data_IF_540013511255
#
_entry.id   IF_540013511255
#
_cell.length_a   1.000
_cell.length_b   1.000
_cell.length_c   1.000
_cell.angle_alpha   90.00
_cell.angle_beta   90.00
_cell.angle_gamma   90.00
#
_symmetry.space_group_name_H-M   'P 1'
#
loop_
_entity.id
_entity.type
_entity.pdbx_description
1 polymer ?
#
# COMPACT_ATOMS: atom_id res chain seq x y z
N UNK A 1 62.18 -26.75 4.15
CA UNK A 1 62.25 -28.31 3.94
C UNK A 1 61.65 -28.74 5.30
N UNK A 2 60.61 -30.01 5.09
CA UNK A 2 60.27 -30.78 6.15
C UNK A 2 59.82 -30.43 7.71
N UNK A 3 58.78 -30.72 7.74
CA UNK A 3 57.94 -31.52 8.94
C UNK A 3 58.45 -32.56 9.28
N UNK A 4 58.23 -32.88 10.87
CA UNK A 4 56.63 -33.55 10.39
C UNK A 4 55.91 -33.62 11.76
N UNK A 5 54.66 -34.04 11.58
CA UNK A 5 53.88 -35.59 12.98
C UNK A 5 53.62 -35.04 14.40
N UNK A 6 51.84 -34.89 14.30
CA UNK A 6 51.92 -35.81 15.42
C UNK A 6 51.63 -36.49 16.78
N UNK A 7 50.96 -35.72 18.09
CA UNK A 7 50.19 -36.58 18.83
C UNK A 7 49.52 -35.32 19.07
N UNK A 8 48.04 -35.99 20.22
CA UNK A 8 47.19 -36.83 20.35
C UNK A 8 46.15 -36.80 21.03
N UNK A 9 45.44 -37.74 21.21
CA UNK A 9 43.73 -37.53 22.28
C UNK A 9 44.31 -38.70 23.12
N UNK A 10 43.50 -38.79 24.43
CA UNK A 10 42.28 -39.48 24.59
C UNK A 10 40.99 -38.61 25.88
N UNK A 11 39.71 -39.23 26.08
CA UNK A 11 39.35 -38.56 26.67
C UNK A 11 39.22 -38.34 28.14
N UNK A 12 38.32 -37.95 29.03
CA UNK A 12 37.51 -37.74 29.94
C UNK A 12 36.21 -36.71 30.33
N UNK A 13 35.60 -37.48 30.85
CA UNK A 13 33.82 -36.72 31.08
C UNK A 13 34.31 -36.32 32.90
N UNK A 14 33.59 -35.02 32.60
CA UNK A 14 32.80 -34.65 33.98
C UNK A 14 31.63 -33.37 33.91
N UNK A 15 30.19 -34.13 34.08
CA UNK A 15 29.41 -33.26 35.00
C UNK A 15 28.75 -31.96 34.58
N UNK A 16 27.42 -31.77 34.52
CA UNK A 16 26.65 -30.48 34.56
C UNK A 16 26.53 -30.89 35.90
N UNK A 17 26.48 -29.47 36.70
CA UNK A 17 24.96 -28.77 37.23
C UNK A 17 23.89 -28.47 36.33
N UNK A 18 22.63 -28.75 36.95
CA UNK A 18 21.26 -28.15 36.34
C UNK A 18 20.82 -27.05 37.37
N UNK A 19 20.00 -25.66 36.72
CA UNK A 19 18.89 -24.49 37.34
C UNK A 19 18.52 -23.92 36.40
N UNK A 20 16.91 -24.33 36.13
CA UNK A 20 16.43 -23.67 35.53
C UNK A 20 16.34 -21.98 35.67
N UNK A 21 15.75 -21.31 34.93
CA UNK A 21 14.80 -20.98 33.67
C UNK A 21 13.76 -20.47 32.43
N UNK A 22 12.80 -20.78 32.64
CA UNK A 22 11.67 -19.85 31.43
C UNK A 22 12.28 -18.72 30.61
N UNK A 23 12.37 -19.29 29.03
CA UNK A 23 11.47 -18.48 28.26
C UNK A 23 10.73 -19.31 26.81
N UNK A 24 9.68 -19.91 27.24
CA UNK A 24 9.19 -20.61 25.77
C UNK A 24 8.43 -19.34 25.06
N UNK A 25 8.61 -19.14 23.69
CA UNK A 25 7.47 -18.60 22.89
C UNK A 25 6.33 -18.51 23.21
N UNK A 26 5.35 -17.43 23.27
CA UNK A 26 4.17 -16.89 23.61
C UNK A 26 3.12 -18.10 22.15
N UNK A 27 2.81 -19.11 22.90
CA UNK A 27 1.26 -19.79 21.96
C UNK A 27 0.27 -19.07 21.59
N UNK A 28 -0.35 -19.17 20.67
CA UNK A 28 -1.69 -18.27 20.27
C UNK A 28 -2.95 -18.71 21.01
N UNK A 29 -3.40 -18.80 22.05
CA UNK A 29 -4.61 -19.44 22.81
C UNK A 29 -5.77 -19.03 22.00
N UNK A 30 -6.35 -19.41 21.36
CA UNK A 30 -7.36 -19.62 20.83
C UNK A 30 -8.42 -20.12 22.68
N UNK A 31 -9.10 -18.85 22.69
CA UNK A 31 -10.06 -19.30 24.21
C UNK A 31 -11.02 -19.97 23.45
N UNK A 32 -11.15 -21.19 23.96
CA UNK A 32 -11.88 -22.01 23.44
C UNK A 32 -13.60 -21.34 24.46
N UNK A 33 -14.40 -21.44 23.54
CA UNK A 33 -16.03 -21.32 24.09
C UNK A 33 -16.45 -22.28 25.10
N UNK A 34 -16.89 -21.63 25.86
CA UNK A 34 -17.72 -23.24 27.07
C UNK A 34 -19.00 -22.30 27.21
N UNK A 35 -20.36 -22.52 26.57
CA UNK A 35 -21.14 -23.43 27.51
C UNK A 35 -22.30 -24.48 26.26
N UNK A 36 -22.59 -25.47 26.69
CA UNK A 36 -23.86 -25.86 26.14
C UNK A 36 -24.91 -25.88 26.08
N UNK A 37 -25.36 -25.40 25.03
CA UNK A 37 -26.82 -25.26 24.62
C UNK A 37 -27.64 -26.95 24.48
N UNK A 38 -28.89 -27.21 24.94
CA UNK A 38 -29.09 -28.04 25.34
C UNK A 38 -30.02 -28.08 23.98
N UNK A 39 -30.70 -29.48 23.11
CA UNK A 39 -31.63 -29.51 21.83
C UNK A 39 -33.11 -29.29 22.45
N UNK A 40 -33.59 -28.17 21.48
CA UNK A 40 -35.19 -28.58 21.43
C UNK A 40 -36.04 -29.06 19.88
N UNK A 41 -37.19 -29.58 19.58
CA UNK A 41 -37.12 -30.39 18.70
C UNK A 41 -37.60 -29.64 17.52
N UNK A 42 -36.64 -30.13 16.10
CA UNK A 42 -37.45 -30.01 14.62
C UNK A 42 -38.78 -30.50 14.85
N UNK A 43 -39.56 -29.62 14.21
CA UNK A 43 -40.49 -30.03 13.59
C UNK A 43 -40.83 -30.90 11.59
N UNK A 44 -40.63 -32.09 11.32
CA UNK A 44 -40.75 -31.84 10.13
C UNK A 44 -41.76 -31.28 9.29
N UNK A 45 -41.81 -30.71 8.14
CA UNK A 45 -42.67 -31.22 7.32
C UNK A 45 -42.55 -31.59 5.65
N UNK A 46 -42.74 -32.50 4.94
CA UNK A 46 -42.07 -32.92 4.00
C UNK A 46 -42.77 -32.98 2.94
N UNK A 47 -42.91 -32.09 1.74
CA UNK A 47 -43.87 -32.92 0.95
C UNK A 47 -42.57 -32.77 -0.94
N UNK A 48 -42.14 -34.06 -1.37
CA UNK A 48 -41.54 -33.69 -2.29
C UNK A 48 -42.53 -34.15 -3.65
N UNK A 49 -42.21 -33.80 -5.02
CA UNK A 49 -42.38 -34.74 -5.78
C UNK A 49 -41.69 -34.60 -7.31
N UNK A 50 -41.28 -35.55 -7.67
CA UNK A 50 -40.18 -35.19 -8.74
C UNK A 50 -41.32 -35.38 -9.85
N UNK A 51 -40.11 -35.02 -11.04
CA UNK A 51 -40.63 -35.53 -12.52
C UNK A 51 -39.52 -35.59 -13.24
N UNK A 52 -38.86 -36.91 -13.29
CA UNK A 52 -37.76 -36.59 -14.89
C UNK A 52 -38.44 -37.08 -16.01
N UNK A 53 -37.96 -36.73 -16.89
CA UNK A 53 -38.18 -37.58 -18.52
C UNK A 53 -36.92 -36.65 -19.31
N UNK A 54 -36.03 -37.73 -19.55
CA UNK A 54 -35.36 -37.99 -20.38
C UNK A 54 -35.36 -37.78 -21.94
N UNK A 55 -34.71 -37.27 -23.08
CA UNK A 55 -34.28 -38.01 -24.09
C UNK A 55 -33.20 -37.18 -24.79
N UNK A 56 -32.65 -38.17 -26.07
CA UNK A 56 -31.46 -37.53 -26.09
C UNK A 56 -31.12 -37.47 -27.52
N UNK A 57 -30.92 -36.38 -28.06
CA UNK A 57 -30.69 -36.16 -29.92
C UNK A 57 -29.73 -35.11 -30.27
N UNK A 58 -28.90 -35.71 -30.88
CA UNK A 58 -28.08 -35.58 -32.04
C UNK A 58 -27.37 -34.04 -32.06
N UNK A 59 -26.29 -33.91 -32.36
CA UNK A 59 -25.35 -33.22 -33.72
C UNK A 59 -25.41 -31.78 -34.16
N UNK A 60 -24.72 -31.02 -34.02
CA UNK A 60 -23.60 -30.45 -35.08
C UNK A 60 -24.57 -28.78 -35.47
N UNK A 61 -23.28 -28.22 -34.98
CA UNK A 61 -22.97 -26.98 -35.48
C UNK A 61 -22.35 -25.47 -35.36
N UNK A 62 -21.10 -25.00 -35.59
CA UNK A 62 -20.41 -24.04 -35.44
C UNK A 62 -20.99 -22.75 -36.05
N UNK A 63 -21.41 -21.56 -35.06
CA UNK A 63 -21.37 -20.52 -35.71
C UNK A 63 -20.53 -19.29 -34.77
N UNK A 64 -19.62 -18.98 -35.39
CA UNK A 64 -18.40 -17.71 -34.69
C UNK A 64 -19.70 -16.45 -35.11
N UNK A 65 -19.80 -15.51 -34.07
CA UNK A 65 -20.30 -14.06 -33.81
C UNK A 65 -20.11 -13.44 -32.86
N UNK A 66 -19.54 -12.18 -33.20
CA UNK A 66 -19.19 -11.26 -32.02
C UNK A 66 -20.21 -10.95 -30.73
N UNK A 67 -19.80 -11.76 -29.33
CA UNK A 67 -20.56 -10.68 -28.42
C UNK A 67 -19.76 -9.48 -27.53
N UNK A 68 -19.60 -8.79 -27.91
CA UNK A 68 -19.42 -7.41 -27.21
C UNK A 68 -20.51 -6.99 -25.92
N UNK A 69 -19.88 -7.75 -24.72
CA UNK A 69 -20.00 -7.83 -23.79
C UNK A 69 -19.70 -6.15 -22.94
N UNK A 70 -20.99 -5.02 -23.49
CA UNK A 70 -20.72 -3.74 -23.06
C UNK A 70 -21.29 -4.02 -21.22
N UNK A 71 -19.73 -4.06 -20.66
CA UNK A 71 -20.05 -3.67 -19.25
C UNK A 71 -20.25 -2.86 -18.66
N UNK A 72 -21.54 -2.49 -18.12
CA UNK A 72 -22.01 -1.22 -17.17
C UNK A 72 -21.18 -0.98 -16.45
N UNK A 73 -20.14 0.15 -15.88
CA UNK A 73 -19.96 0.57 -14.88
C UNK A 73 -20.88 1.03 -13.68
N UNK A 74 -20.45 0.04 -13.02
CA UNK A 74 -21.03 -0.19 -11.21
C UNK A 74 -20.24 1.33 -10.54
N UNK A 75 -21.18 2.49 -10.22
CA UNK A 75 -20.63 3.51 -9.59
C UNK A 75 -20.90 3.40 -8.26
N UNK A 76 -19.92 3.64 -7.24
CA UNK A 76 -19.69 2.91 -5.81
C UNK A 76 -20.98 4.34 -5.57
N UNK A 77 -21.70 3.47 -4.37
CA UNK A 77 -22.94 4.52 -3.66
C UNK A 77 -22.48 4.58 -2.22
N UNK A 78 -21.69 5.80 -2.19
CA UNK A 78 -21.60 6.88 -0.84
C UNK A 78 -23.49 6.91 0.17
N UNK A 79 -23.42 6.02 0.90
CA UNK A 79 -24.96 5.88 1.51
C UNK A 79 -24.91 7.03 2.43
N UNK A 80 -25.86 8.08 2.04
CA UNK A 80 -26.28 9.60 2.37
C UNK A 80 -27.38 8.85 3.52
N UNK A 81 -27.31 9.32 4.81
CA UNK A 81 -27.85 8.77 6.08
C UNK A 81 -28.68 10.00 5.74
N UNK A 82 -30.35 9.81 5.88
CA UNK A 82 -31.40 11.27 5.76
C UNK A 82 -32.05 11.11 7.56
N UNK A 83 -31.28 11.82 8.38
CA UNK A 83 -32.19 12.21 9.72
C UNK A 83 -32.63 13.48 9.87
N UNK A 84 -33.98 13.31 9.21
CA UNK A 84 -34.63 14.44 9.43
C UNK A 84 -35.40 14.65 11.46
N UNK A 85 -34.25 15.85 11.61
CA UNK A 85 -34.36 16.20 12.79
C UNK A 85 -34.70 17.61 12.73
N UNK A 86 -35.54 18.13 13.09
CA UNK A 86 -36.27 19.83 12.95
C UNK A 86 -35.32 20.57 14.03
N UNK A 87 -34.18 21.20 14.41
CA UNK A 87 -33.96 22.17 15.28
C UNK A 87 -34.19 23.53 15.21
N UNK A 88 -34.21 24.76 15.78
CA UNK A 88 -34.14 25.83 15.54
C UNK A 88 -33.13 26.61 15.68
N UNK A 89 -32.55 27.18 14.79
CA UNK A 89 -31.44 28.45 15.14
C UNK A 89 -31.34 29.22 15.97
N UNK A 90 -30.65 29.50 16.91
CA UNK A 90 -30.49 31.43 17.20
C UNK A 90 -29.51 31.82 16.69
N UNK A 91 -29.26 33.13 16.97
CA UNK A 91 -28.78 34.45 15.82
C UNK A 91 -27.55 34.72 16.49
N UNK A 92 -26.60 34.55 15.38
CA UNK A 92 -25.83 36.51 15.62
C UNK A 92 -24.25 35.95 16.39
N UNK A 93 -23.32 35.92 15.24
CA UNK A 93 -22.12 36.24 16.35
C UNK A 93 -21.39 36.75 14.92
N UNK A 94 -20.81 38.25 14.52
CA UNK A 94 -20.22 38.93 13.68
C UNK A 94 -18.94 38.81 13.76
N UNK A 95 -18.26 38.43 12.30
CA UNK A 95 -16.50 38.10 11.86
C UNK A 95 -16.54 39.35 11.68
N UNK A 96 -15.42 39.94 11.89
CA UNK A 96 -14.71 41.19 11.35
C UNK A 96 -13.77 41.04 10.03
N UNK A 97 -14.38 41.81 8.93
CA UNK A 97 -14.16 41.61 7.61
C UNK A 97 -12.06 42.12 7.28
N UNK A 98 -11.57 40.98 6.88
CA UNK A 98 -10.17 40.81 6.75
C UNK A 98 -9.30 40.01 6.41
N UNK A 99 -10.07 38.98 5.68
CA UNK A 99 -8.87 37.98 4.78
C UNK A 99 -9.83 37.40 3.75
N UNK A 100 -9.29 37.65 2.23
CA UNK A 100 -9.77 36.96 1.24
C UNK A 100 -9.43 35.78 1.16
N UNK A 101 -10.19 34.87 1.10
CA UNK A 101 -10.61 33.30 0.63
C UNK A 101 -9.73 33.62 -0.98
N UNK A 102 -8.37 32.91 -0.64
CA UNK A 102 -7.66 32.59 -1.74
C UNK A 102 -8.46 30.49 -2.17
N UNK A 103 -8.66 30.42 -3.22
CA UNK A 103 -9.02 29.11 -3.17
C UNK A 103 -8.06 27.87 -2.80
N UNK A 104 -8.07 27.26 -2.09
CA UNK A 104 -7.18 26.31 -1.01
C UNK A 104 -7.37 25.20 -1.98
N UNK A 105 -6.54 26.06 -3.23
CA UNK A 105 -6.49 24.23 -3.93
C UNK A 105 -5.52 23.56 -3.80
N UNK A 106 -6.34 22.51 -2.78
CA UNK A 106 -5.58 21.39 -2.18
C UNK A 106 -5.56 20.23 -2.96
N UNK A 107 -4.20 20.22 -3.88
CA UNK A 107 -3.83 19.41 -4.91
C UNK A 107 -3.77 17.61 -3.95
N UNK A 108 -5.21 16.98 -4.13
CA UNK A 108 -4.59 15.70 -3.79
C UNK A 108 -4.56 15.05 -5.11
N UNK A 109 -3.06 15.12 -4.60
CA UNK A 109 -2.06 14.51 -5.71
C UNK A 109 -1.25 13.20 -5.05
N UNK A 110 -1.66 12.68 -4.00
CA UNK A 110 -1.58 10.95 -4.11
C UNK A 110 -2.93 10.75 -4.27
N UNK A 111 -2.24 9.36 -4.94
CA UNK A 111 -3.01 7.97 -5.48
C UNK A 111 -3.70 8.57 -7.03
N UNK A 112 -3.19 8.92 -7.87
CA UNK A 112 -3.41 8.89 -9.02
C UNK A 112 -2.32 7.93 -9.69
N UNK A 113 -2.90 6.49 -8.96
CA UNK A 113 -2.37 5.37 -9.85
C UNK A 113 -2.93 5.20 -11.67
N UNK A 114 -2.20 5.79 -12.76
CA UNK A 114 -3.04 5.39 -14.26
C UNK A 114 -2.30 3.87 -14.31
N UNK A 115 -3.83 2.76 -14.28
CA UNK A 115 -3.54 1.80 -15.08
C UNK A 115 -3.79 1.96 -16.61
N UNK A 116 -2.86 2.14 -17.69
CA UNK A 116 -2.91 2.44 -18.53
C UNK A 116 -3.04 1.27 -19.86
N UNK A 117 -4.39 0.57 -20.11
CA UNK A 117 -4.33 0.05 -21.48
C UNK A 117 -5.90 0.26 -22.21
N UNK A 118 -5.37 1.13 -23.03
CA UNK A 118 -6.18 1.35 -24.22
C UNK A 118 -5.96 1.23 -26.00
N UNK A 119 -6.64 0.35 -26.73
CA UNK A 119 -5.60 -0.34 -28.27
C UNK A 119 -5.92 0.77 -28.63
N UNK A 120 -5.82 2.16 -29.10
CA UNK A 120 -5.91 2.91 -30.12
C UNK A 120 -4.81 2.63 -31.41
N UNK A 121 -4.69 2.60 -32.69
CA UNK A 121 -3.82 2.18 -33.59
C UNK A 121 -2.81 3.29 -33.24
N UNK A 122 -1.23 2.43 -33.47
CA UNK A 122 -0.64 3.49 -32.94
C UNK A 122 -0.04 4.66 -34.35
N UNK A 123 -0.09 5.69 -33.51
CA UNK A 123 0.81 6.45 -34.29
C UNK A 123 2.05 6.53 -34.79
N UNK A 124 2.24 6.82 -36.13
CA UNK A 124 3.88 6.45 -36.84
C UNK A 124 4.69 7.08 -36.30
N UNK A 125 5.42 6.32 -35.87
CA UNK A 125 6.78 6.67 -34.92
C UNK A 125 7.74 7.60 -35.13
N UNK A 126 7.08 8.67 -35.31
CA UNK A 126 8.19 10.28 -34.89
C UNK A 126 8.99 10.00 -33.96
N UNK A 127 10.69 9.88 -34.17
CA UNK A 127 12.35 9.49 -33.54
C UNK A 127 11.79 11.06 -32.45
N UNK A 128 11.72 10.81 -30.94
CA UNK A 128 11.74 11.59 -30.14
C UNK A 128 12.98 12.81 -30.80
N UNK A 129 13.05 13.72 -30.61
CA UNK A 129 14.13 14.97 -30.95
C UNK A 129 15.15 14.86 -29.63
N UNK A 130 16.55 14.79 -30.28
CA UNK A 130 17.59 15.73 -29.08
C UNK A 130 17.83 14.48 -27.85
N UNK A 131 18.43 13.37 -28.72
CA UNK A 131 18.77 11.86 -27.38
C UNK A 131 19.86 12.48 -26.45
N UNK A 132 20.05 13.00 -25.28
CA UNK A 132 21.05 13.26 -24.31
C UNK A 132 21.46 12.05 -24.10
N UNK A 133 22.41 11.63 -25.32
CA UNK A 133 23.45 10.49 -25.07
C UNK A 133 24.54 10.82 -24.76
N UNK A 134 25.29 11.15 -23.58
CA UNK A 134 26.64 11.04 -23.05
C UNK A 134 26.41 11.31 -22.07
N UNK A 135 27.62 10.48 -21.58
CA UNK A 135 28.00 10.63 -19.95
C UNK A 135 26.47 9.93 -18.67
N UNK A 136 27.01 8.77 -18.13
CA UNK A 136 26.62 8.27 -17.37
C UNK A 136 25.65 6.63 -17.37
N UNK A 137 25.75 6.19 -18.36
CA UNK A 137 24.53 5.30 -19.00
C UNK A 137 25.10 3.94 -19.86
N UNK A 138 26.65 3.69 -19.42
CA UNK A 138 27.12 3.02 -20.69
C UNK A 138 26.86 1.22 -20.34
N UNK A 139 25.75 0.62 -20.10
CA UNK A 139 25.33 -0.70 -19.71
C UNK A 139 24.07 -0.38 -21.10
N UNK A 140 24.08 -1.67 -21.24
CA UNK A 140 22.88 -1.97 -22.58
C UNK A 140 21.52 -1.70 -21.92
N UNK A 141 20.80 -1.14 -23.17
CA UNK A 141 19.90 -0.85 -22.54
C UNK A 141 19.08 -2.57 -23.24
N UNK A 142 18.27 -2.59 -22.32
CA UNK A 142 17.29 -4.07 -22.19
C UNK A 142 15.59 -3.36 -22.55
N UNK A 143 14.97 -4.00 -23.61
CA UNK A 143 13.59 -3.78 -23.89
C UNK A 143 12.96 -5.01 -23.56
N UNK A 144 11.81 -5.04 -22.56
CA UNK A 144 10.93 -5.98 -23.00
C UNK A 144 9.50 -5.90 -23.67
N UNK A 145 9.61 -6.19 -24.76
CA UNK A 145 8.04 -5.16 -25.69
C UNK A 145 8.52 -3.83 -25.69
N UNK A 146 7.80 -2.63 -25.16
CA UNK A 146 7.68 -1.54 -25.19
C UNK A 146 8.09 -0.67 -23.73
N UNK A 147 8.69 -1.56 -22.88
CA UNK A 147 9.41 -1.18 -21.71
C UNK A 147 11.07 -1.57 -22.01
N UNK A 148 11.41 -0.41 -21.21
CA UNK A 148 13.12 -0.20 -20.76
C UNK A 148 13.19 -0.94 -19.22
N UNK A 149 14.05 -1.55 -19.37
CA UNK A 149 14.57 -2.86 -18.27
C UNK A 149 15.46 -2.58 -17.73
N UNK A 150 16.36 -2.92 -16.54
CA UNK A 150 17.94 -2.94 -16.16
C UNK A 150 18.87 -1.94 -16.61
N UNK A 151 18.10 -0.47 -16.72
CA UNK A 151 18.72 0.44 -16.83
C UNK A 151 20.01 0.52 -16.09
N UNK A 152 19.97 0.50 -14.87
CA UNK A 152 21.65 0.86 -13.63
C UNK A 152 22.33 0.33 -14.62
N UNK A 153 23.70 1.89 -14.81
CA UNK A 153 24.94 1.38 -15.49
C UNK A 153 26.09 0.64 -14.47
N UNK A 154 26.82 0.37 -15.25
CA UNK A 154 28.19 -0.49 -14.21
C UNK A 154 28.62 0.40 -13.05
N UNK A 155 28.61 1.67 -13.34
CA UNK A 155 28.79 2.31 -11.99
C UNK A 155 27.70 2.27 -11.22
N UNK A 156 26.58 2.55 -11.18
CA UNK A 156 25.64 2.98 -10.54
C UNK A 156 25.34 1.15 -10.03
N UNK A 157 25.96 -0.03 -10.45
CA UNK A 157 25.88 -1.20 -9.84
C UNK A 157 26.34 -1.83 -8.69
N UNK A 158 28.67 -0.62 -9.04
CA UNK A 158 29.27 -1.09 -8.24
C UNK A 158 29.20 0.08 -7.02
N UNK A 159 28.39 1.60 -7.01
CA UNK A 159 27.71 1.74 -5.89
C UNK A 159 26.48 1.07 -4.81
N UNK A 160 25.77 0.60 -5.90
CA UNK A 160 24.55 0.13 -4.74
C UNK A 160 25.09 -0.93 -4.42
N UNK A 161 26.20 -2.24 -4.61
CA UNK A 161 26.95 -3.24 -3.94
C UNK A 161 27.41 -2.52 -2.81
N UNK A 162 28.38 -1.39 -3.26
CA UNK A 162 29.17 -0.96 -1.87
C UNK A 162 28.25 0.05 -0.78
N UNK A 163 27.21 0.09 -1.14
CA UNK A 163 26.53 0.94 0.12
C UNK A 163 25.77 -0.57 1.17
N UNK A 164 25.69 -1.76 0.34
CA UNK A 164 25.71 -3.08 1.84
C UNK A 164 25.67 -2.38 3.34
N UNK A 165 26.95 -2.23 3.23
CA UNK A 165 27.61 -2.12 5.06
C UNK A 165 26.69 -0.87 5.05
N UNK A 166 26.70 0.18 4.63
CA UNK A 166 25.99 1.47 5.25
C UNK A 166 24.52 1.50 5.50
N UNK A 167 23.76 0.67 4.49
CA UNK A 167 22.32 0.35 4.46
C UNK A 167 21.97 -0.91 5.67
N UNK A 168 22.79 -1.85 6.04
CA UNK A 168 22.75 -2.66 7.24
C UNK A 168 22.99 -1.70 8.64
N UNK A 169 23.87 -0.90 8.47
CA UNK A 169 24.08 0.32 10.02
C UNK A 169 22.94 1.71 9.72
N UNK A 170 22.08 2.43 8.74
CA UNK A 170 21.99 2.91 8.82
C UNK A 170 20.21 3.14 8.71
N UNK A 171 19.67 1.94 8.08
CA UNK A 171 18.55 1.43 7.60
C UNK A 171 17.73 0.86 9.07
N UNK A 172 18.34 0.36 9.94
CA UNK A 172 17.54 -0.03 11.00
C UNK A 172 16.86 1.45 11.99
N UNK A 173 17.85 2.38 11.88
CA UNK A 173 17.84 3.62 12.49
C UNK A 173 15.83 4.09 12.37
N UNK A 174 15.65 3.76 11.32
CA UNK A 174 14.41 4.36 11.04
C UNK A 174 12.92 3.42 11.05
N UNK A 175 13.43 1.60 11.37
CA UNK A 175 12.29 0.86 11.18
C UNK A 175 12.10 1.15 12.94
N UNK A 176 10.80 0.61 13.36
CA UNK A 176 10.36 0.48 14.81
C UNK A 176 10.19 -1.22 14.91
N UNK A 177 10.23 -2.20 16.15
CA UNK A 177 10.32 -3.42 16.36
C UNK A 177 8.36 -3.67 17.13
N UNK A 178 8.44 -4.83 16.01
CA UNK A 178 6.97 -5.08 16.34
C UNK A 178 6.46 -4.36 18.00
N UNK A 179 7.00 -4.68 18.79
CA UNK A 179 6.82 -4.20 20.32
C UNK A 179 6.54 -2.94 20.23
N UNK A 180 7.44 -2.07 19.44
CA UNK A 180 7.28 -0.62 19.49
C UNK A 180 6.16 -0.34 18.94
N UNK A 181 5.53 -0.83 17.53
CA UNK A 181 5.13 -0.14 17.03
C UNK A 181 3.72 -0.14 17.04
N UNK A 182 2.72 0.89 16.74
CA UNK A 182 1.20 0.62 16.96
C UNK A 182 0.50 -0.37 16.13
N UNK A 183 0.01 -1.20 16.80
CA UNK A 183 -1.15 -1.89 15.67
C UNK A 183 -2.23 -1.09 15.24
N UNK A 184 -3.17 -1.99 14.49
CA UNK A 184 -4.84 -1.78 14.29
C UNK A 184 -5.44 -2.07 15.67
N UNK A 185 -5.22 -2.78 16.13
CA UNK A 185 -6.07 -2.76 17.54
C UNK A 185 -5.72 -1.99 18.63
N UNK A 186 -5.04 -1.17 18.35
CA UNK A 186 -4.33 -0.13 19.38
C UNK A 186 -5.69 0.94 19.46
N UNK A 187 -6.16 1.37 17.63
CA UNK A 187 -6.86 2.30 17.51
C UNK A 187 -8.45 2.24 16.88
N UNK A 188 -8.40 0.79 16.83
CA UNK A 188 -10.21 0.48 16.54
C UNK A 188 -11.05 -0.32 17.75
N UNK A 189 -12.03 -0.60 17.85
CA UNK A 189 -12.90 -0.88 18.60
C UNK A 189 -12.68 -2.06 18.84
N UNK A 190 -12.56 -2.87 20.10
CA UNK A 190 -11.86 -3.91 21.16
C UNK A 190 -13.12 -5.39 20.52
N UNK A 191 -12.99 -5.94 19.40
CA UNK A 191 -13.76 -7.02 19.41
C UNK A 191 -13.90 -8.40 20.59
N UNK A 192 -12.99 -8.88 21.27
CA UNK A 192 -13.28 -9.27 22.07
C UNK A 192 -13.74 -8.32 23.71
N UNK A 193 -13.94 -7.14 23.68
CA UNK A 193 -14.71 -6.24 24.95
C UNK A 193 -16.18 -6.86 25.04
N UNK A 194 -17.04 -7.17 25.96
CA UNK A 194 -17.81 -6.79 26.05
C UNK A 194 -19.02 -5.67 25.36
N UNK A 195 -17.94 -3.92 25.76
CA UNK A 195 -18.58 -3.04 25.17
C UNK A 195 -18.13 -2.79 23.77
N UNK A 196 -17.68 -3.87 22.74
CA UNK A 196 -17.45 -4.05 21.25
C UNK A 196 -18.39 -2.99 21.04
N UNK A 197 -19.80 -3.27 21.05
CA UNK A 197 -20.87 -2.77 19.92
C UNK A 197 -21.09 -1.48 20.50
N UNK A 198 -21.04 -0.62 21.85
CA UNK A 198 -20.81 0.74 21.97
C UNK A 198 -19.71 1.22 21.76
N UNK A 199 -18.41 1.10 21.21
CA UNK A 199 -17.38 1.23 21.05
C UNK A 199 -17.73 2.00 18.85
N UNK A 200 -18.33 0.91 18.44
CA UNK A 200 -18.25 0.63 17.27
C UNK A 200 -20.05 1.73 17.01
N UNK A 201 -20.62 1.74 18.07
CA UNK A 201 -21.57 3.11 18.12
C UNK A 201 -20.94 4.37 18.21
N UNK A 202 -19.83 4.30 18.94
CA UNK A 202 -19.14 5.79 19.21
C UNK A 202 -18.33 6.41 17.63
N UNK A 203 -17.35 5.25 17.04
CA UNK A 203 -16.98 5.22 15.82
C UNK A 203 -17.91 6.03 14.86
N UNK A 204 -19.10 5.31 14.81
CA UNK A 204 -20.29 5.62 14.03
C UNK A 204 -20.63 7.45 14.26
N UNK A 205 -20.76 7.47 15.66
CA UNK A 205 -21.33 8.98 15.55
C UNK A 205 -20.18 9.74 15.18
N UNK A 206 -18.77 9.34 15.69
CA UNK A 206 -17.84 10.48 15.49
C UNK A 206 -17.71 10.81 13.88
N UNK A 207 -18.08 9.73 12.99
CA UNK A 207 -17.62 9.23 11.28
C UNK A 207 -19.18 10.24 10.71
N UNK A 208 -19.92 10.66 11.40
CA UNK A 208 -21.22 11.10 11.02
C UNK A 208 -21.21 12.31 10.70
N UNK A 209 -20.24 13.30 11.12
CA UNK A 209 -19.85 14.68 10.26
C UNK A 209 -19.10 14.91 9.32
N UNK A 210 -18.65 13.10 8.88
CA UNK A 210 -17.05 13.62 8.09
C UNK A 210 -18.15 13.50 6.33
N UNK A 211 -17.74 14.54 5.77
CA UNK A 211 -18.28 15.18 4.46
C UNK A 211 -17.75 13.91 3.35
N UNK A 212 -18.99 13.91 2.44
CA UNK A 212 -18.49 12.63 1.21
C UNK A 212 -17.55 13.61 0.54
N UNK A 213 -16.63 14.33 0.47
CA UNK A 213 -15.71 14.41 -0.74
C UNK A 213 -14.54 14.10 0.58
N UNK A 214 -14.18 14.37 1.82
CA UNK A 214 -13.32 13.76 2.93
C UNK A 214 -13.31 12.15 2.75
N UNK A 215 -14.42 11.81 2.50
CA UNK A 215 -14.59 10.25 2.50
C UNK A 215 -14.03 9.55 0.96
N UNK A 216 -14.33 10.21 0.13
CA UNK A 216 -13.46 9.85 -1.16
C UNK A 216 -12.42 10.13 -1.36
N UNK A 217 -11.33 11.24 -0.35
CA UNK A 217 -9.96 10.95 -0.66
C UNK A 217 -9.88 10.24 0.67
N UNK A 218 -10.83 9.94 1.69
CA UNK A 218 -9.37 8.41 2.36
C UNK A 218 -9.71 7.27 2.39
N UNK A 219 -10.95 6.87 1.23
CA UNK A 219 -11.13 5.64 0.70
C UNK A 219 -9.92 5.75 -1.08
N UNK A 220 -9.52 6.90 -1.43
CA UNK A 220 -8.22 6.72 -2.24
C UNK A 220 -6.89 6.41 -1.67
N UNK A 221 -6.56 6.94 -0.49
CA UNK A 221 -5.52 6.54 0.30
C UNK A 221 -5.71 5.38 1.16
N UNK A 222 -6.89 5.08 1.12
CA UNK A 222 -6.85 3.32 1.94
C UNK A 222 -6.69 2.35 0.66
N UNK A 223 -7.51 2.16 -0.93
CA UNK A 223 -7.16 1.87 -1.41
C UNK A 223 -5.34 2.07 -2.20
N UNK A 224 -4.78 2.91 -1.90
CA UNK A 224 -3.48 2.88 -1.84
C UNK A 224 -2.98 1.88 -1.02
N UNK A 225 -3.12 2.01 0.05
CA UNK A 225 -2.41 1.12 0.96
C UNK A 225 -2.87 0.05 0.81
N UNK A 226 -3.82 -0.60 0.53
CA UNK A 226 -3.95 -2.04 0.24
C UNK A 226 -3.67 -2.58 -1.11
N UNK A 227 -3.08 -2.08 -2.18
CA UNK A 227 -2.12 -2.40 -2.98
C UNK A 227 -0.67 -2.73 -3.14
N UNK A 228 -0.29 -2.58 -1.29
CA UNK A 228 0.91 -2.94 -1.27
C UNK A 228 2.08 -3.94 -1.64
N UNK A 229 1.00 -5.11 -1.99
CA UNK A 229 1.92 -6.34 -2.63
C UNK A 229 2.38 -6.07 -4.07
N UNK A 230 1.98 -5.14 -4.72
CA UNK A 230 2.59 -4.15 -5.87
C UNK A 230 3.58 -3.53 -5.77
N UNK A 231 4.22 -2.81 -4.88
CA UNK A 231 4.61 -1.81 -3.70
C UNK A 231 6.32 -3.06 -3.72
N UNK A 232 6.13 -3.96 -2.84
CA UNK A 232 6.97 -4.54 -2.49
C UNK A 232 7.12 -5.54 -3.57
N UNK A 233 6.59 -5.74 -4.64
CA UNK A 233 7.28 -6.48 -6.01
C UNK A 233 8.13 -5.74 -6.43
N UNK A 234 7.34 -4.50 -6.55
CA UNK A 234 8.24 -3.12 -7.32
C UNK A 234 9.73 -3.32 -6.39
N UNK A 235 10.01 -2.59 -5.40
CA UNK A 235 11.30 -3.13 -4.48
C UNK A 235 12.05 -4.43 -4.73
N UNK A 236 11.22 -5.16 -4.90
CA UNK A 236 11.97 -6.71 -5.40
C UNK A 236 12.46 -6.70 -7.01
N UNK A 237 11.87 -6.04 -7.97
CA UNK A 237 12.42 -5.89 -9.11
C UNK A 237 13.72 -5.57 -9.24
N UNK A 238 14.08 -5.07 -8.27
CA UNK A 238 15.38 -3.93 -8.21
C UNK A 238 16.41 -4.33 -8.77
N UNK A 239 17.57 -4.04 -9.49
CA UNK A 239 19.14 -4.44 -9.42
C UNK A 239 19.73 -4.42 -8.29
N UNK A 240 20.30 -5.25 -7.77
CA UNK A 240 21.49 -4.57 -6.76
C UNK A 240 20.72 -5.28 -5.16
N UNK A 241 19.36 -4.74 -5.31
CA UNK A 241 18.76 -4.73 -3.98
C UNK A 241 17.75 -5.46 -3.39
N UNK A 242 16.98 -6.26 -4.27
CA UNK A 242 16.01 -7.33 -4.38
C UNK A 242 16.10 -8.22 -2.85
N UNK A 243 14.88 -9.16 -2.73
CA UNK A 243 14.70 -10.22 -1.95
C UNK A 243 15.36 -11.51 -2.70
N UNK A 244 16.45 -11.81 -3.02
CA UNK A 244 16.30 -13.01 -4.03
C UNK A 244 16.31 -14.13 -3.50
N UNK A 245 15.71 -14.59 -2.35
CA UNK A 245 14.86 -15.73 -1.66
C UNK A 245 13.31 -15.65 -1.12
N UNK A 246 13.53 -13.90 -1.10
CA UNK A 246 12.22 -14.02 0.20
C UNK A 246 12.13 -13.94 1.56
N UNK A 247 13.32 -14.44 1.58
CA UNK A 247 14.53 -14.50 3.39
C UNK A 247 15.93 -14.31 3.03
N UNK A 248 16.21 -13.22 2.43
CA UNK A 248 17.52 -12.93 2.09
C UNK A 248 18.36 -12.27 3.55
N UNK A 249 19.46 -12.51 3.51
CA UNK A 249 19.36 -11.66 5.04
C UNK A 249 20.63 -10.48 4.56
N UNK A 250 20.33 -9.75 3.44
CA UNK A 250 20.72 -8.43 2.42
C UNK A 250 19.99 -7.69 3.68
N UNK A 251 21.14 -6.66 3.79
CA UNK A 251 20.35 -5.12 4.52
C UNK A 251 19.23 -4.99 3.83
N UNK A 252 19.60 -4.39 2.34
CA UNK A 252 18.24 -4.52 1.34
C UNK A 252 16.98 -5.15 1.95
N UNK A 253 17.10 -6.59 1.34
CA UNK A 253 15.62 -7.34 2.06
C UNK A 253 15.65 -7.46 3.11
N UNK A 254 15.71 -6.90 4.52
CA UNK A 254 15.93 -6.56 5.52
C UNK A 254 14.66 -5.68 5.46
N UNK A 255 15.53 -4.31 4.48
CA UNK A 255 14.38 -3.35 4.46
C UNK A 255 13.22 -3.03 3.65
N UNK A 256 13.19 -4.15 2.89
CA UNK A 256 11.83 -4.57 2.12
C UNK A 256 10.48 -5.42 2.94
N UNK A 257 11.25 -5.72 3.69
CA UNK A 257 10.46 -6.93 4.71
C UNK A 257 10.04 -5.98 5.36
N UNK A 258 10.76 -5.44 6.50
CA UNK A 258 10.27 -4.47 7.62
C UNK A 258 9.70 -3.33 7.62
N UNK A 259 10.06 -2.89 6.23
CA UNK A 259 8.88 -1.42 5.57
C UNK A 259 7.50 -2.27 5.04
N UNK A 260 7.35 -3.09 4.55
CA UNK A 260 6.32 -3.62 4.14
C UNK A 260 5.56 -4.10 5.05
N UNK A 261 6.10 -4.53 6.12
CA UNK A 261 5.31 -5.20 7.75
C UNK A 261 5.11 -4.21 8.53
N UNK A 262 5.36 -2.92 8.21
CA UNK A 262 5.74 -1.34 8.48
C UNK A 262 3.93 -1.16 7.72
N UNK A 263 4.31 -1.01 6.47
CA UNK A 263 2.69 -0.73 5.74
C UNK A 263 1.86 -1.76 5.79
N UNK A 264 2.03 -2.91 5.75
CA UNK A 264 0.52 -3.46 6.06
C UNK A 264 -0.23 -2.92 7.07
N UNK A 265 0.17 -2.46 7.96
CA UNK A 265 -1.12 -1.74 9.40
C UNK A 265 -2.18 -0.65 8.79
N UNK A 266 -1.32 0.22 7.74
CA UNK A 266 -2.48 1.24 7.27
C UNK A 266 -3.41 1.05 6.59
N UNK A 267 -3.28 0.06 5.61
CA UNK A 267 -4.25 -0.39 4.86
C UNK A 267 -5.82 -1.37 6.11
N UNK A 268 -4.65 -2.20 6.80
CA UNK A 268 -5.35 -2.99 7.93
C UNK A 268 -6.27 -2.25 8.62
N UNK A 269 -5.82 -0.67 8.84
CA UNK A 269 -6.17 0.09 10.02
C UNK A 269 -6.85 0.99 9.06
N UNK A 270 -6.93 1.51 7.63
CA UNK A 270 -8.18 2.49 7.32
C UNK A 270 -9.34 1.39 6.66
N UNK A 271 -9.25 0.27 6.16
CA UNK A 271 -9.90 -0.83 5.93
C UNK A 271 -11.28 -1.02 7.14
N UNK A 272 -10.25 -1.32 8.23
CA UNK A 272 -11.27 -1.64 9.49
C UNK A 272 -11.99 -0.51 9.74
N UNK A 273 -11.29 0.54 10.00
CA UNK A 273 -12.15 1.73 9.82
C UNK A 273 -12.99 2.41 9.26
N UNK A 274 -13.31 2.43 7.76
CA UNK A 274 -14.11 2.63 6.76
C UNK A 274 -15.24 1.34 6.93
N UNK A 275 -15.34 -0.08 7.13
CA UNK A 275 -16.18 -0.96 7.14
C UNK A 275 -16.57 -0.49 7.53
N UNK A 276 -16.44 -0.20 9.95
CA UNK A 276 -16.97 -0.05 10.80
C UNK A 276 -18.22 1.10 10.97
N UNK A 277 -17.74 2.38 10.05
CA UNK A 277 -18.52 3.30 10.00
C UNK A 277 -19.61 3.51 9.05
N UNK A 278 -19.82 2.14 8.74
CA UNK A 278 -20.53 2.37 7.31
C UNK A 278 -20.94 3.22 6.33
N UNK A 279 -20.04 4.39 5.86
CA UNK A 279 -20.42 5.11 5.26
C UNK A 279 -20.25 4.85 3.61
N UNK A 280 -19.33 4.12 3.76
CA UNK A 280 -18.67 3.52 2.34
C UNK A 280 -19.64 2.49 1.60
N UNK A 281 -20.17 2.25 0.27
CA UNK A 281 -20.07 0.44 0.04
C UNK A 281 -18.81 0.00 -0.22
N UNK A 282 -18.25 -0.86 0.80
CA UNK A 282 -16.90 -2.04 0.76
C UNK A 282 -17.17 -3.10 -0.42
N UNK A 283 -17.93 -3.23 -0.94
CA UNK A 283 -17.78 -4.36 -2.01
C UNK A 283 -17.48 -3.53 -3.54
N UNK A 284 -17.81 -2.16 -3.58
CA UNK A 284 -17.24 -1.43 -4.90
C UNK A 284 -15.77 -0.95 -4.44
N UNK A 285 -15.61 -0.81 -3.37
CA UNK A 285 -13.92 -0.51 -2.14
C UNK A 285 -12.69 -1.66 -3.16
N UNK A 286 -13.57 -2.80 -2.27
CA UNK A 286 -12.77 -4.31 -2.44
C UNK A 286 -12.46 -4.47 -4.06
N UNK A 287 -13.68 -4.58 -4.47
CA UNK A 287 -13.63 -4.50 -6.23
C UNK A 287 -12.66 -3.94 -6.75
N UNK A 288 -12.56 -2.40 -6.58
CA UNK A 288 -11.08 -1.52 -6.88
C UNK A 288 -10.18 -2.00 -6.43
N UNK A 289 -9.42 -1.96 -5.36
CA UNK A 289 -8.58 -2.96 -4.35
C UNK A 289 -7.84 -4.20 -5.71
N UNK A 290 -9.06 -4.94 -6.17
CA UNK A 290 -8.50 -5.91 -6.75
C UNK A 290 -8.53 -5.94 -8.05
N UNK A 291 -8.91 -5.29 -8.71
CA UNK A 291 -8.36 -4.78 -9.97
C UNK A 291 -7.23 -3.63 -10.32
N UNK A 292 -6.92 -2.92 -9.17
CA UNK A 292 -5.94 -1.87 -8.85
C UNK A 292 -4.31 -2.94 -8.75
N UNK A 293 -4.73 -3.98 -7.66
CA UNK A 293 -3.85 -5.43 -7.56
C UNK A 293 -3.61 -5.50 -8.97
N UNK A 294 -4.84 -6.33 -9.64
CA UNK A 294 -4.58 -7.44 -11.06
C UNK A 294 -4.35 -6.60 -11.94
N UNK A 295 -4.22 -5.14 -11.60
CA UNK A 295 -3.45 -4.43 -13.31
C UNK A 295 -2.11 -4.11 -12.94
N UNK A 296 -1.66 -3.80 -11.44
CA UNK A 296 0.20 -3.85 -10.96
C UNK A 296 0.15 -2.50 -11.13
N UNK A 297 1.24 -2.09 -11.16
CA UNK A 297 2.12 -0.58 -11.19
C UNK A 297 2.93 -0.59 -11.94
N UNK A 298 3.40 0.62 -13.14
CA UNK A 298 4.51 0.62 -13.52
C UNK A 298 4.57 2.15 -13.41
N UNK A 299 5.95 2.46 -12.89
CA UNK A 299 6.37 3.70 -12.38
C UNK A 299 7.51 3.82 -13.54
N UNK A 300 7.95 3.20 -14.22
CA UNK A 300 8.82 3.81 -14.90
C UNK A 300 10.45 3.71 -14.92
N UNK A 301 10.47 3.07 -13.71
CA UNK A 301 11.80 2.22 -13.09
C UNK A 301 12.75 1.62 -13.24
N UNK A 302 12.17 1.41 -14.54
CA UNK A 302 13.37 0.09 -15.57
C UNK A 302 14.52 -0.54 -14.59
N UNK A 303 14.00 -1.23 -13.54
CA UNK A 303 14.66 -2.15 -12.55
C UNK A 303 15.45 -1.54 -11.57
N UNK A 304 15.53 -0.02 -12.19
CA UNK A 304 17.07 0.60 -11.39
C UNK A 304 16.83 1.19 -10.46
N UNK A 305 17.41 0.89 -8.69
CA UNK A 305 17.22 1.40 -7.27
C UNK A 305 17.60 2.77 -7.48
N UNK A 306 18.58 3.86 -8.02
CA UNK A 306 18.58 5.20 -8.27
C UNK A 306 16.91 5.75 -8.49
N UNK A 307 16.23 5.73 -9.45
CA UNK A 307 15.03 6.16 -10.00
C UNK A 307 14.19 5.45 -9.29
N UNK A 308 14.32 4.25 -8.31
CA UNK A 308 13.61 4.03 -7.28
C UNK A 308 13.66 4.23 -5.94
N UNK A 309 14.70 4.75 -5.69
CA UNK A 309 14.53 5.78 -4.45
C UNK A 309 14.54 6.86 -4.38
N UNK A 310 14.87 7.33 -5.79
CA UNK A 310 14.03 9.21 -6.12
C UNK A 310 12.70 8.91 -6.17
N UNK A 311 11.92 7.99 -6.52
CA UNK A 311 10.86 7.51 -6.44
C UNK A 311 10.10 7.57 -5.33
N UNK A 312 10.28 6.55 -4.19
CA UNK A 312 9.92 6.40 -3.18
C UNK A 312 9.77 7.73 -2.03
N UNK A 313 11.28 7.88 -2.04
CA UNK A 313 11.68 9.55 -1.05
C UNK A 313 10.09 10.69 -1.82
N UNK A 314 9.86 10.89 -2.69
CA UNK A 314 8.60 11.80 -3.26
C UNK A 314 7.71 11.15 -3.12
N UNK A 315 7.20 9.75 -2.63
CA UNK A 315 5.81 9.27 -2.73
C UNK A 315 5.24 9.09 -1.23
N UNK A 316 6.57 8.96 -0.56
CA UNK A 316 6.27 8.99 1.06
C UNK A 316 5.96 10.21 1.68
N UNK A 317 6.71 10.89 1.01
CA UNK A 317 6.61 12.67 1.23
C UNK A 317 5.23 13.36 1.23
N UNK A 318 4.48 12.46 -0.28
CA UNK A 318 3.35 12.86 -0.48
C UNK A 318 2.17 11.83 0.11
N UNK A 319 1.83 10.53 0.48
CA UNK A 319 1.32 10.10 1.48
C UNK A 319 1.40 10.55 2.99
N UNK A 320 2.54 10.98 3.32
CA UNK A 320 2.81 11.60 4.86
C UNK A 320 2.14 13.05 4.75
N UNK A 321 1.91 14.12 3.55
CA UNK A 321 1.11 15.18 3.49
C UNK A 321 -0.18 14.66 3.29
N UNK A 322 -0.65 13.79 2.98
CA UNK A 322 -1.97 13.52 2.27
C UNK A 322 -2.81 13.36 3.91
N UNK A 323 -1.84 11.93 4.72
CA UNK A 323 -2.69 11.58 5.71
C UNK A 323 -2.48 12.64 6.90
N UNK A 324 -1.06 13.59 6.87
CA UNK A 324 -1.42 14.68 7.62
C UNK A 324 -1.92 15.78 7.99
N UNK A 325 -2.90 16.21 6.48
CA UNK A 325 -3.66 16.84 6.16
C UNK A 325 -5.07 16.00 6.37
N UNK A 326 -5.62 14.69 5.75
CA UNK A 326 -6.62 14.06 6.45
C UNK A 326 -6.85 14.01 8.47
N UNK A 327 -5.74 13.98 8.71
CA UNK A 327 -5.86 14.26 10.12
C UNK A 327 -6.30 14.93 10.47
N UNK A 328 -5.86 16.17 10.22
CA UNK A 328 -6.33 17.73 10.64
C UNK A 328 -7.94 17.85 10.32
N UNK A 329 -8.37 17.39 9.20
CA UNK A 329 -9.78 17.59 8.56
C UNK A 329 -10.29 16.25 9.34
N UNK A 330 -9.73 15.44 9.75
CA UNK A 330 -11.02 14.44 10.33
C UNK A 330 -11.09 15.33 12.62
N UNK A 331 -9.69 15.68 12.71
CA UNK A 331 -9.78 16.27 14.03
C UNK A 331 -11.07 18.18 13.71
N UNK A 332 -10.99 18.36 12.74
CA UNK A 332 -12.00 19.85 12.81
C UNK A 332 -13.41 19.00 12.13
N UNK A 333 -13.63 17.73 11.78
CA UNK A 333 -15.13 17.17 11.43
C UNK A 333 -15.07 16.95 13.26
N UNK A 334 -14.76 16.49 14.23
CA UNK A 334 -14.40 15.71 15.14
C UNK A 334 -14.48 14.54 15.84
N UNK A 335 -13.73 13.69 14.79
CA UNK A 335 -13.02 12.42 15.13
C UNK A 335 -11.74 12.43 15.05
N UNK A 336 -11.75 12.63 16.10
CA UNK A 336 -10.42 12.62 17.01
C UNK A 336 -9.76 11.02 17.13
N UNK A 337 -10.61 9.75 16.93
CA UNK A 337 -9.78 8.44 16.68
C UNK A 337 -9.67 8.59 15.28
N UNK A 338 -10.51 8.96 14.17
CA UNK A 338 -9.39 8.83 13.50
C UNK A 338 -8.32 10.17 12.86
N UNK A 339 -8.27 11.00 13.67
CA UNK A 339 -7.35 12.03 13.37
C UNK A 339 -5.94 11.36 13.61
N UNK A 340 -5.90 10.56 15.19
CA UNK A 340 -5.46 10.03 15.83
C UNK A 340 -4.26 8.87 14.67
N UNK A 341 -5.21 7.91 14.41
CA UNK A 341 -5.04 6.63 13.05
C UNK A 341 -4.54 7.59 11.77
N UNK A 342 -5.18 8.35 11.42
CA UNK A 342 -4.72 9.16 10.13
C UNK A 342 -2.60 9.88 10.92
N UNK A 343 -2.94 10.84 11.75
CA UNK A 343 -1.92 11.30 12.25
C UNK A 343 -0.62 10.50 12.45
N UNK A 344 -1.01 8.82 12.78
CA UNK A 344 0.25 7.86 12.87
C UNK A 344 0.30 7.03 12.06
N UNK A 345 -0.06 7.15 10.98
CA UNK A 345 0.46 6.49 9.34
C UNK A 345 0.86 7.71 8.91
N UNK A 346 1.30 9.40 9.06
CA UNK A 346 2.12 9.89 8.64
C UNK A 346 2.99 9.91 9.83
N UNK A 347 3.14 9.35 10.91
CA UNK A 347 4.24 9.66 11.32
C UNK A 347 5.44 8.27 11.09
N UNK A 348 4.85 7.68 10.31
CA UNK A 348 5.70 6.39 9.77
C UNK A 348 5.60 6.58 8.51
N UNK A 349 5.20 7.26 7.51
CA UNK A 349 5.63 8.01 6.09
C UNK A 349 7.00 9.08 6.51
N UNK A 350 6.56 9.62 7.38
CA UNK A 350 7.82 10.59 7.48
C UNK A 350 9.27 10.08 8.33
N UNK A 351 9.66 8.35 8.83
CA UNK A 351 10.57 7.62 8.87
C UNK A 351 10.64 7.03 7.61
N UNK A 352 10.14 6.59 6.70
CA UNK A 352 10.09 6.21 5.63
C UNK A 352 10.61 7.51 4.11
N UNK A 353 10.24 8.63 4.45
CA UNK A 353 10.68 9.58 3.62
C UNK A 353 12.02 9.94 3.94
N UNK A 354 12.31 9.82 5.53
CA UNK A 354 13.69 10.53 6.18
C UNK A 354 14.42 9.05 5.64
N UNK A 355 14.35 7.43 5.81
CA UNK A 355 15.61 6.61 4.74
C UNK A 355 15.31 6.28 3.41
N UNK A 356 14.64 6.79 2.97
CA UNK A 356 14.83 6.94 1.06
C UNK A 356 15.68 8.07 0.91
N UNK A 357 15.32 9.20 1.60
CA UNK A 357 16.05 10.01 1.50
C UNK A 357 18.02 10.10 1.82
N UNK A 358 17.88 9.52 2.67
CA UNK A 358 19.34 9.31 3.39
C UNK A 358 19.90 8.15 2.07
N UNK A 359 18.98 7.33 1.67
CA UNK A 359 19.75 6.12 0.38
C UNK A 359 19.93 7.47 -0.61
N UNK A 360 19.13 8.31 -1.15
CA UNK A 360 19.72 9.18 -2.12
C UNK A 360 20.60 10.53 -1.69
N UNK A 361 20.44 10.37 -0.50
CA UNK A 361 21.96 11.47 -0.13
C UNK A 361 23.44 10.28 -0.32
N UNK A 362 23.28 9.18 0.22
CA UNK A 362 24.76 8.47 -0.09
C UNK A 362 24.74 8.10 -1.43
N UNK A 363 23.81 8.20 -2.27
CA UNK A 363 24.10 7.35 -3.91
C UNK A 363 24.80 8.91 -4.13
N UNK A 364 24.15 10.12 -3.99
CA UNK A 364 24.57 11.97 -4.36
C UNK A 364 26.22 11.99 -3.50
N UNK A 365 26.61 11.44 -2.53
CA UNK A 365 27.92 11.51 -2.03
C UNK A 365 28.56 10.01 -3.08
N UNK A 366 28.34 9.19 -3.40
CA UNK A 366 29.04 8.43 -4.28
C UNK A 366 29.21 8.50 -5.92
N UNK A 367 27.88 9.04 -6.20
CA UNK A 367 27.60 9.11 -7.59
C UNK A 367 26.61 10.04 -8.13
N UNK A 368 27.18 11.36 -8.05
CA UNK A 368 26.48 12.72 -7.87
C UNK A 368 25.86 12.95 -9.41
N UNK A 369 26.87 12.68 -10.40
CA UNK A 369 25.98 12.84 -11.77
C UNK A 369 25.30 11.57 -11.99
N UNK A 370 25.28 10.31 -11.96
CA UNK A 370 24.23 9.22 -11.62
C UNK A 370 23.02 9.55 -10.73
N UNK A 371 23.11 9.92 -9.72
CA UNK A 371 22.19 10.66 -9.16
C UNK A 371 20.83 12.24 -9.29
N UNK A 372 21.69 12.93 -9.88
CA UNK A 372 21.13 14.00 -10.89
C UNK A 372 20.38 13.59 -12.33
N UNK A 373 20.99 12.54 -12.56
CA UNK A 373 20.71 12.11 -13.80
C UNK A 373 19.38 11.56 -13.63
N UNK A 374 19.46 10.64 -12.97
CA UNK A 374 18.16 9.80 -12.13
C UNK A 374 17.21 10.53 -11.53
N UNK A 375 17.49 12.06 -11.18
CA UNK A 375 16.50 12.53 -10.35
C UNK A 375 16.01 13.63 -11.44
N UNK A 376 16.47 13.98 -12.09
CA UNK A 376 16.07 14.80 -12.90
C UNK A 376 15.31 14.32 -14.38
N UNK A 377 15.34 12.64 -14.39
CA UNK A 377 14.37 11.79 -15.14
C UNK A 377 13.13 11.29 -14.89
N UNK A 378 13.27 11.19 -13.31
CA UNK A 378 11.69 10.93 -12.33
C UNK A 378 11.12 11.91 -12.63
N UNK A 379 11.41 13.42 -12.19
CA UNK A 379 11.27 14.25 -12.30
C UNK A 379 10.50 14.54 -13.93
N UNK A 380 10.89 14.30 -14.60
CA UNK A 380 10.03 14.73 -16.12
C UNK A 380 8.98 13.37 -16.17
N UNK A 381 8.73 12.71 -15.85
CA UNK A 381 8.20 11.20 -15.68
C UNK A 381 7.00 11.04 -14.55
N UNK A 382 6.97 11.62 -13.71
CA UNK A 382 6.23 12.19 -12.50
C UNK A 382 5.28 12.79 -12.79
N UNK A 383 5.69 14.17 -13.72
CA UNK A 383 5.10 15.20 -14.63
C UNK A 383 3.80 14.46 -15.47
N UNK A 384 4.56 13.55 -16.07
CA UNK A 384 3.99 13.23 -16.91
C UNK A 384 2.46 12.47 -17.01
N UNK A 385 2.90 11.34 -15.62
CA UNK A 385 2.10 10.52 -15.00
C UNK A 385 0.76 11.20 -14.64
N UNK A 386 1.19 12.61 -13.64
CA UNK A 386 0.43 13.91 -13.16
C UNK A 386 -0.40 14.72 -14.07
N UNK A 387 -0.25 14.53 -15.36
CA UNK A 387 -0.59 14.94 -16.85
C UNK A 387 -1.54 14.25 -17.47
N UNK A 388 -1.35 13.16 -17.25
CA UNK A 388 -1.88 11.60 -17.68
C UNK A 388 -3.37 11.41 -17.15
N UNK A 389 -3.05 11.52 -15.63
CA UNK A 389 -3.49 11.12 -14.10
C UNK A 389 -5.09 12.30 -14.13
N UNK A 390 -4.29 13.54 -15.13
CA UNK A 390 -5.51 14.56 -14.65
C UNK A 390 -6.51 14.98 -15.72
N UNK A 391 -6.40 13.57 -16.74
CA UNK A 391 -7.23 13.19 -18.21
C UNK A 391 -8.22 12.38 -17.74
N UNK A 392 -7.96 11.10 -17.02
CA UNK A 392 -8.42 10.17 -16.16
C UNK A 392 -9.09 10.20 -15.39
N UNK A 393 -8.93 11.11 -13.90
CA UNK A 393 -9.38 11.39 -12.81
C UNK A 393 -11.05 11.87 -13.02
N UNK A 394 -11.12 12.45 -14.72
CA UNK A 394 -12.54 12.72 -14.93
C UNK A 394 -13.34 11.51 -15.31
N UNK A 395 -12.54 10.48 -15.35
CA UNK A 395 -13.24 8.80 -15.25
C UNK A 395 -13.16 8.51 -14.17
N UNK A 396 -12.45 8.72 -13.03
CA UNK A 396 -12.27 8.22 -11.56
C UNK A 396 -13.54 8.80 -10.69
N UNK A 397 -13.92 9.78 -11.14
CA UNK A 397 -15.02 10.93 -10.36
C UNK A 397 -15.97 10.41 -10.68
N UNK A 398 -16.12 9.16 -12.17
CA UNK A 398 -17.75 9.17 -12.49
C UNK A 398 -17.82 7.17 -12.35
N UNK A 399 -16.61 7.05 -11.59
CA UNK A 399 -16.76 5.40 -10.93
C UNK A 399 -16.83 5.69 -9.42
N UNK A 400 -16.45 6.25 -8.38
CA UNK A 400 -16.62 6.93 -7.43
C UNK A 400 -18.11 7.50 -7.53
#
# INVERSE_FOLDING_TARGET
MLGPSRWAQPAAASQQPAVSSARRPTAWTLRRPVQQLSPCPVTHNDNARANLVNVCGSSGSIPSSNSQTKFSPTAVRILSGSSAGSASRPAGLILPPGVRSAPVAATAAAAEVVASVGSSPAPEASRPAADYRGHGLDGPILWLGNQRVHSLSERGREVMQSMSNWAGKELPRYLKSAERSWQPADLLPDSASPDFYDQVAALRAASANLPNDYLVVLVGDMVTEEALPSYMNMLNTLDETRDETGASDTPWAHWTRHWTAEENRHGDVLNKYLYLSGRVDMHSVESTIQRLIGRGLDPKLENNPYLCFVYTSFQERATRISHGNTARLAQYHGDLPLAKLTGLIASDEARHEAAYTAIVAEIFERDPDGAMLAFADMMRKVRSQAEVGRQHTKQLVLVL
#
